data_IF_708247021655
#
_entry.id   IF_708247021655
#
_cell.length_a   1.000
_cell.length_b   1.000
_cell.length_c   1.000
_cell.angle_alpha   90.00
_cell.angle_beta   90.00
_cell.angle_gamma   90.00
#
_symmetry.space_group_name_H-M   'P 1'
#
loop_
_entity.id
_entity.type
_entity.pdbx_description
1 polymer ?
#
# COMPACT_ATOMS: atom_id res chain seq x y z
N UNK A 1 -15.83 52.22 10.23
CA UNK A 1 -16.86 51.15 9.35
C UNK A 1 -15.53 50.57 8.88
N UNK A 2 -15.40 49.14 9.38
CA UNK A 2 -15.34 47.71 9.00
C UNK A 2 -13.99 47.43 8.62
N UNK A 3 -12.86 47.22 9.66
CA UNK A 3 -12.82 45.65 9.60
C UNK A 3 -11.86 45.38 8.64
N UNK A 4 -10.60 44.59 9.30
CA UNK A 4 -10.40 43.28 10.51
C UNK A 4 -8.81 42.50 9.77
N UNK A 5 -8.18 42.45 10.87
CA UNK A 5 -7.06 40.84 11.20
C UNK A 5 -6.05 41.07 10.03
N UNK A 6 -5.15 40.27 10.14
CA UNK A 6 -4.28 39.91 11.09
C UNK A 6 -2.94 39.82 10.91
N UNK A 7 -1.89 39.58 12.20
CA UNK A 7 -0.61 38.60 12.08
C UNK A 7 -0.85 36.96 11.90
N UNK A 8 0.37 36.87 11.58
CA UNK A 8 0.80 35.27 11.32
C UNK A 8 2.77 34.96 11.86
N UNK A 9 2.98 35.06 13.09
CA UNK A 9 4.64 34.62 13.15
C UNK A 9 4.59 33.12 13.37
N UNK A 10 5.81 32.90 12.66
CA UNK A 10 6.16 31.43 12.25
C UNK A 10 7.38 31.09 13.20
N UNK A 11 7.98 30.74 14.20
CA UNK A 11 9.13 30.14 14.78
C UNK A 11 9.37 28.73 15.35
N UNK A 12 10.26 28.00 14.67
CA UNK A 12 10.80 27.06 14.75
C UNK A 12 10.81 26.27 16.28
N UNK A 13 10.59 25.07 15.97
CA UNK A 13 11.54 24.26 16.40
C UNK A 13 12.19 23.64 17.92
N UNK A 14 11.08 22.77 18.33
CA UNK A 14 12.55 21.70 19.23
C UNK A 14 12.43 20.09 19.75
N UNK A 15 13.39 19.15 19.45
CA UNK A 15 13.49 17.95 19.77
C UNK A 15 13.76 17.86 20.98
N UNK A 16 13.01 16.95 21.45
CA UNK A 16 13.77 15.62 22.53
C UNK A 16 13.59 14.42 22.64
N UNK A 17 14.59 13.38 23.22
CA UNK A 17 14.67 11.93 22.81
C UNK A 17 14.25 11.39 24.65
N UNK A 18 13.46 10.46 24.44
CA UNK A 18 13.60 9.34 26.17
C UNK A 18 13.64 7.89 25.72
N UNK A 19 14.21 7.09 25.76
CA UNK A 19 14.36 5.81 25.51
C UNK A 19 13.43 4.64 26.64
N UNK A 20 12.97 4.02 26.47
CA UNK A 20 12.85 2.57 27.01
C UNK A 20 12.03 1.66 25.90
N UNK A 21 12.39 0.32 25.97
CA UNK A 21 12.00 -1.24 25.58
C UNK A 21 11.10 -1.14 24.91
N UNK A 22 10.32 -1.83 23.98
CA UNK A 22 8.86 -2.85 23.90
C UNK A 22 9.26 -2.78 22.31
N UNK A 23 8.45 -4.52 21.93
CA UNK A 23 8.63 -4.90 21.03
C UNK A 23 7.89 -4.31 20.33
N UNK A 24 7.79 -5.15 18.62
CA UNK A 24 7.67 -4.67 17.63
C UNK A 24 5.39 -4.30 17.67
N UNK A 25 5.26 -3.07 17.54
CA UNK A 25 3.95 -2.90 17.80
C UNK A 25 3.15 -3.10 16.55
N UNK A 26 2.45 -3.89 15.82
CA UNK A 26 1.40 -3.84 15.80
C UNK A 26 -0.10 -3.35 16.49
N UNK A 27 -0.37 -1.88 16.28
CA UNK A 27 -1.30 -0.86 16.78
C UNK A 27 -2.77 -1.51 16.52
N UNK A 28 -3.38 -2.04 17.55
CA UNK A 28 -4.70 -2.01 17.47
C UNK A 28 -5.30 -1.38 18.17
N UNK A 29 -6.12 0.31 18.03
CA UNK A 29 -6.52 0.60 18.50
C UNK A 29 -8.44 -0.12 18.36
N UNK A 30 -8.78 -0.12 19.35
CA UNK A 30 -10.14 -0.53 19.45
C UNK A 30 -11.36 0.89 19.39
N UNK A 31 -11.23 0.82 18.01
CA UNK A 31 -12.41 2.02 18.23
C UNK A 31 -12.57 2.93 19.27
N UNK A 32 -12.84 4.01 18.99
CA UNK A 32 -13.71 5.03 19.73
C UNK A 32 -13.60 6.44 17.83
N UNK A 33 -15.10 6.12 17.53
CA UNK A 33 -15.93 7.00 16.72
C UNK A 33 -17.04 7.21 17.23
N UNK A 34 -17.79 8.36 16.82
CA UNK A 34 -18.64 8.57 17.82
C UNK A 34 -20.18 7.88 17.73
N UNK A 35 -20.37 6.79 16.98
CA UNK A 35 -21.20 5.61 17.24
C UNK A 35 -20.43 3.87 18.16
N UNK A 36 -21.01 2.76 18.56
CA UNK A 36 -21.04 1.75 18.79
C UNK A 36 -20.05 0.66 17.55
N UNK A 37 -20.13 1.35 16.64
CA UNK A 37 -19.41 0.77 15.29
C UNK A 37 -18.82 1.53 14.03
N UNK A 38 -18.61 2.40 14.84
CA UNK A 38 -17.60 3.23 13.87
C UNK A 38 -16.07 3.44 13.82
N UNK A 39 -15.42 2.58 13.10
CA UNK A 39 -13.81 2.53 12.99
C UNK A 39 -13.26 3.12 12.15
N UNK A 40 -12.46 3.54 12.42
CA UNK A 40 -10.89 3.89 11.56
C UNK A 40 -9.40 3.17 11.66
N UNK A 41 -9.40 2.38 10.29
CA UNK A 41 -8.26 1.25 10.41
C UNK A 41 -7.35 1.86 9.09
N UNK A 42 -5.87 2.55 10.05
CA UNK A 42 -5.37 3.33 9.73
C UNK A 42 -3.50 1.86 9.61
N UNK A 43 -3.53 1.71 7.74
CA UNK A 43 -2.37 0.57 7.99
C UNK A 43 -1.11 1.59 7.72
N UNK A 44 0.01 1.63 8.29
CA UNK A 44 1.47 1.69 7.78
C UNK A 44 2.36 1.20 7.61
N UNK A 45 2.77 1.03 6.16
CA UNK A 45 3.76 0.17 5.75
C UNK A 45 4.89 0.41 5.21
N UNK A 46 5.69 0.63 5.74
CA UNK A 46 6.88 0.63 5.44
C UNK A 46 8.24 -0.48 4.46
N UNK A 47 8.49 0.36 3.25
CA UNK A 47 9.59 -0.46 2.58
C UNK A 47 10.86 -0.07 3.30
N UNK A 48 11.27 -0.79 3.92
CA UNK A 48 13.10 -0.91 4.66
C UNK A 48 13.89 -1.65 3.82
N UNK A 49 15.00 -1.41 2.72
CA UNK A 49 15.97 -1.93 2.32
C UNK A 49 16.75 -3.05 3.10
N UNK A 50 16.79 -2.56 4.64
CA UNK A 50 17.71 -3.10 5.35
C UNK A 50 16.93 -4.46 6.12
N UNK A 51 17.79 -5.35 6.22
CA UNK A 51 17.20 -6.45 6.72
C UNK A 51 16.72 -6.97 8.06
N UNK A 52 17.33 -5.94 9.04
CA UNK A 52 17.03 -6.00 10.26
C UNK A 52 15.83 -4.47 10.53
N UNK A 53 15.15 -4.46 11.53
CA UNK A 53 15.16 -3.25 11.88
C UNK A 53 15.28 -2.39 13.17
N UNK A 54 16.93 -1.62 12.61
CA UNK A 54 17.12 -0.67 14.07
C UNK A 54 16.86 0.03 14.53
N UNK A 55 16.27 -0.17 15.63
CA UNK A 55 15.59 0.13 16.46
C UNK A 55 15.95 1.58 17.21
N UNK A 56 17.15 1.83 16.99
CA UNK A 56 17.54 3.70 16.95
C UNK A 56 17.00 3.82 15.52
N UNK A 57 16.71 5.96 16.14
CA UNK A 57 16.29 6.65 14.85
C UNK A 57 14.97 6.10 14.42
N UNK A 58 13.83 6.24 15.37
CA UNK A 58 12.43 5.63 15.10
C UNK A 58 12.09 7.31 14.08
N UNK A 59 11.53 7.04 13.08
CA UNK A 59 10.40 8.16 12.46
C UNK A 59 9.35 8.46 12.87
N UNK A 60 8.71 9.49 13.52
CA UNK A 60 7.43 9.53 14.17
C UNK A 60 6.46 10.08 13.00
N UNK A 61 5.17 9.88 12.78
CA UNK A 61 4.24 10.19 12.28
C UNK A 61 2.75 10.48 13.32
N UNK A 62 2.73 11.67 13.29
CA UNK A 62 1.80 12.99 13.88
C UNK A 62 0.40 12.70 13.31
N UNK A 63 -1.20 11.85 14.12
CA UNK A 63 -2.01 11.39 13.55
C UNK A 63 -3.09 12.48 14.31
N UNK A 64 -3.68 13.37 13.28
CA UNK A 64 -4.58 14.37 13.95
C UNK A 64 -5.98 14.01 13.43
N UNK A 65 -7.18 14.15 14.60
CA UNK A 65 -8.27 13.08 14.69
C UNK A 65 -9.13 14.64 14.84
N UNK A 66 -10.00 15.01 13.61
CA UNK A 66 -11.12 15.99 13.60
C UNK A 66 -12.47 15.53 14.43
N UNK A 67 -13.27 16.58 14.64
CA UNK A 67 -14.67 15.95 14.95
C UNK A 67 -15.24 16.51 13.51
N UNK A 68 -16.90 16.31 13.66
CA UNK A 68 -17.49 16.49 11.93
C UNK A 68 -17.51 17.68 11.37
N UNK A 69 -17.57 18.93 12.73
CA UNK A 69 -17.33 20.29 12.36
C UNK A 69 -16.39 20.33 12.06
N UNK A 70 -15.04 19.46 11.79
CA UNK A 70 -13.36 20.39 11.31
C UNK A 70 -12.62 20.55 12.70
N UNK A 71 -12.98 20.91 14.25
CA UNK A 71 -12.73 21.13 14.79
C UNK A 71 -11.28 19.88 15.54
N UNK A 72 -10.18 20.12 16.11
CA UNK A 72 -9.52 19.31 16.35
C UNK A 72 -10.32 18.21 17.66
N UNK A 73 -10.43 16.95 17.95
CA UNK A 73 -11.02 15.87 18.98
C UNK A 73 -10.12 16.39 20.16
N UNK A 74 -10.51 16.64 21.47
CA UNK A 74 -9.58 16.93 22.35
C UNK A 74 -8.29 17.83 22.10
N UNK A 75 -8.73 19.05 21.85
CA UNK A 75 -7.42 19.95 21.92
C UNK A 75 -6.37 20.15 22.81
N UNK A 76 -6.16 19.14 23.94
CA UNK A 76 -5.29 19.35 25.54
C UNK A 76 -4.28 19.21 24.54
N UNK A 77 -2.93 19.91 24.76
CA UNK A 77 -1.78 20.56 24.53
C UNK A 77 -0.68 19.31 24.70
N UNK A 78 0.18 19.44 23.51
CA UNK A 78 1.22 18.20 23.78
C UNK A 78 1.66 18.27 24.74
N UNK A 79 1.38 17.00 25.58
CA UNK A 79 1.75 16.17 26.78
C UNK A 79 2.31 15.32 26.12
N UNK A 80 3.70 14.63 27.59
CA UNK A 80 4.25 12.98 26.86
C UNK A 80 3.76 11.93 27.01
N UNK A 81 2.19 12.27 28.28
CA UNK A 81 1.49 11.56 28.21
C UNK A 81 0.50 11.16 27.44
N UNK A 82 0.39 11.77 26.57
CA UNK A 82 -0.88 11.97 25.32
C UNK A 82 -0.52 11.41 23.82
N UNK A 83 0.93 11.05 23.75
CA UNK A 83 2.01 11.10 22.83
C UNK A 83 1.46 9.52 22.47
N UNK A 84 0.88 8.75 23.06
CA UNK A 84 0.72 7.27 23.10
C UNK A 84 -0.59 6.70 22.90
N UNK A 85 -1.93 7.73 23.16
CA UNK A 85 -2.65 7.48 23.85
C UNK A 85 -3.63 7.41 22.30
N UNK A 86 -4.02 6.62 21.37
CA UNK A 86 -4.65 6.43 20.26
C UNK A 86 -6.10 7.20 20.39
N UNK A 87 -6.68 7.11 22.20
CA UNK A 87 -7.72 7.33 22.11
C UNK A 87 -8.07 9.51 22.21
N UNK A 88 -7.56 10.13 22.27
CA UNK A 88 -6.79 11.70 21.92
C UNK A 88 -6.53 11.69 20.28
N UNK A 89 -7.27 13.08 20.14
CA UNK A 89 -7.24 13.67 19.07
C UNK A 89 -5.91 14.01 18.05
N UNK A 90 -4.73 13.87 19.14
CA UNK A 90 -3.39 13.99 19.03
C UNK A 90 -2.76 12.80 19.15
N UNK A 91 -2.19 11.85 18.55
CA UNK A 91 -1.37 10.68 19.07
C UNK A 91 -0.08 10.86 17.81
N UNK A 92 0.83 10.36 18.38
CA UNK A 92 2.41 10.05 17.66
C UNK A 92 2.37 8.96 17.75
N UNK A 93 2.43 7.84 16.15
CA UNK A 93 2.70 6.41 16.06
C UNK A 93 4.64 6.78 15.65
N UNK A 94 5.15 6.27 16.73
CA UNK A 94 6.84 5.67 16.06
C UNK A 94 7.23 4.55 15.38
N UNK A 95 7.58 4.74 14.34
CA UNK A 95 7.93 3.62 13.24
C UNK A 95 9.27 3.87 12.60
N UNK A 96 9.95 3.12 12.38
CA UNK A 96 11.16 3.30 11.22
C UNK A 96 10.27 2.56 9.90
N UNK A 97 10.18 4.20 8.72
CA UNK A 97 10.58 3.30 7.59
C UNK A 97 11.87 3.51 6.69
N UNK A 98 12.88 4.39 7.60
CA UNK A 98 13.98 4.53 6.77
C UNK A 98 15.02 3.56 6.97
N UNK A 99 15.75 3.57 6.27
CA UNK A 99 16.76 2.13 6.32
C UNK A 99 17.67 2.41 7.57
N UNK A 100 18.97 1.48 7.47
CA UNK A 100 19.94 1.57 8.80
C UNK A 100 20.68 3.02 8.51
N UNK A 101 20.81 3.44 7.74
CA UNK A 101 21.26 4.85 7.04
C UNK A 101 20.51 6.45 7.67
N UNK A 102 19.21 6.41 7.86
CA UNK A 102 18.05 6.73 8.28
C UNK A 102 18.25 7.85 6.90
N UNK A 103 18.41 7.67 5.64
CA UNK A 103 18.68 7.79 4.28
C UNK A 103 16.98 8.01 3.56
N UNK A 104 16.55 7.08 3.66
CA UNK A 104 15.26 6.51 2.74
C UNK A 104 14.40 6.12 3.17
N UNK A 105 13.00 6.52 3.01
CA UNK A 105 11.96 5.38 3.62
C UNK A 105 10.60 6.22 3.11
N UNK A 106 10.30 5.04 2.65
CA UNK A 106 8.44 5.44 1.82
C UNK A 106 7.51 4.87 2.91
N UNK A 107 6.38 5.70 3.92
CA UNK A 107 5.39 5.35 4.16
C UNK A 107 4.31 5.57 3.54
N UNK A 108 3.49 4.36 3.24
CA UNK A 108 2.18 4.32 3.02
C UNK A 108 1.29 4.51 4.07
N UNK A 109 0.45 5.17 3.97
CA UNK A 109 -0.70 4.94 4.95
C UNK A 109 -2.32 4.97 4.30
N UNK A 110 -3.08 4.20 4.42
CA UNK A 110 -4.18 3.50 4.56
C UNK A 110 -5.23 3.69 5.15
N UNK A 111 -5.97 4.67 4.75
CA UNK A 111 -7.53 4.97 5.74
C UNK A 111 -8.26 4.42 5.49
N UNK A 112 -9.03 3.61 6.21
CA UNK A 112 -10.66 2.92 5.71
C UNK A 112 -11.59 3.73 7.09
N UNK A 113 -12.37 4.10 6.43
CA UNK A 113 -13.62 4.39 7.29
C UNK A 113 -14.89 3.71 7.28
N UNK A 114 -15.34 3.14 8.01
CA UNK A 114 -16.59 2.10 8.32
C UNK A 114 -17.19 3.06 8.77
N UNK A 115 -18.24 2.44 8.86
CA UNK A 115 -19.90 2.49 9.24
C UNK A 115 -20.85 2.03 9.85
N UNK A 116 -21.01 1.49 10.58
CA UNK A 116 -21.26 -0.09 11.33
C UNK A 116 -20.63 -1.16 10.72
N UNK A 117 -21.21 -1.74 10.21
CA UNK A 117 -20.30 -3.45 9.68
C UNK A 117 -20.45 -2.90 8.09
N UNK A 118 -20.23 -1.86 7.51
CA UNK A 118 -19.95 -0.92 5.93
C UNK A 118 -19.14 -0.54 6.01
N UNK A 119 -18.25 -0.41 4.83
CA UNK A 119 -16.97 0.31 4.58
C UNK A 119 -17.72 1.59 3.48
N UNK A 120 -17.48 2.62 3.92
CA UNK A 120 -17.43 4.08 3.31
C UNK A 120 -17.00 4.72 2.81
N UNK A 121 -15.55 4.57 3.16
CA UNK A 121 -14.40 5.59 1.94
C UNK A 121 -13.44 4.44 2.69
N UNK A 122 -12.44 4.53 0.99
CA UNK A 122 -11.04 4.30 1.67
C UNK A 122 -9.85 5.76 0.91
N UNK A 123 -9.22 6.57 1.91
CA UNK A 123 -8.13 6.35 1.00
C UNK A 123 -6.86 6.29 1.48
N UNK A 124 -5.88 6.72 0.59
CA UNK A 124 -4.52 6.21 0.85
C UNK A 124 -3.47 7.94 0.08
N UNK A 125 -2.34 7.28 1.03
CA UNK A 125 -0.86 8.49 0.77
C UNK A 125 -0.23 7.86 0.86
N UNK A 126 0.98 8.29 0.23
CA UNK A 126 2.19 7.99 0.72
C UNK A 126 3.21 9.43 0.79
N UNK A 127 4.20 8.90 2.02
CA UNK A 127 5.00 9.99 2.05
C UNK A 127 6.40 9.50 2.02
N UNK A 128 7.72 10.16 1.46
CA UNK A 128 8.60 10.25 1.49
C UNK A 128 9.74 10.38 2.14
N UNK A 129 10.10 10.14 3.26
CA UNK A 129 11.19 10.78 4.47
C UNK A 129 13.09 10.46 3.36
N UNK A 130 12.74 11.52 2.29
CA UNK A 130 14.30 12.01 1.76
C UNK A 130 15.17 12.48 2.55
N UNK A 131 16.27 12.22 3.65
CA UNK A 131 17.47 12.51 3.84
C UNK A 131 18.09 13.62 3.26
N UNK A 132 18.64 14.45 4.51
CA UNK A 132 19.60 15.34 4.31
C UNK A 132 20.10 16.16 3.14
N UNK A 133 19.40 15.93 1.82
CA UNK A 133 19.87 17.01 0.74
C UNK A 133 18.16 17.89 0.84
N UNK A 134 17.08 17.89 2.43
CA UNK A 134 16.44 18.85 2.40
C UNK A 134 17.08 20.18 2.35
N UNK A 135 18.46 20.29 3.27
CA UNK A 135 19.02 21.39 3.38
C UNK A 135 20.06 22.12 1.97
N UNK A 136 20.71 20.82 1.39
CA UNK A 136 20.86 20.93 0.30
C UNK A 136 19.72 22.20 -1.11
N UNK A 137 18.30 21.20 -0.88
CA UNK A 137 17.32 21.69 -1.97
C UNK A 137 16.83 22.68 -1.57
N UNK A 138 16.70 23.24 -0.02
CA UNK A 138 15.98 24.05 0.46
C UNK A 138 17.25 25.34 -0.02
N UNK A 139 18.64 25.00 0.49
CA UNK A 139 19.62 26.44 -0.22
C UNK A 139 19.54 26.44 -1.81
N UNK A 140 19.58 25.39 -2.45
CA UNK A 140 18.61 25.46 -3.84
C UNK A 140 17.77 26.58 -3.81
N UNK A 141 16.61 26.42 -3.44
CA UNK A 141 15.08 27.15 -3.45
C UNK A 141 15.84 28.70 -2.77
N UNK A 142 16.27 28.50 -2.01
CA UNK A 142 16.79 29.86 -1.45
C UNK A 142 17.76 30.60 -1.90
N UNK A 143 18.32 30.04 -2.47
CA UNK A 143 19.47 30.84 -3.99
C UNK A 143 18.56 31.37 -4.78
N UNK A 144 17.73 30.39 -5.32
CA UNK A 144 16.80 30.71 -6.80
C UNK A 144 15.57 31.69 -6.32
N UNK A 145 15.20 31.71 -5.37
CA UNK A 145 14.08 32.76 -4.56
C UNK A 145 15.53 34.27 -4.30
N UNK A 146 16.49 34.28 -3.97
CA UNK A 146 17.50 35.51 -3.90
C UNK A 146 18.00 36.13 -4.76
N UNK A 147 18.11 34.63 -5.88
CA UNK A 147 18.56 34.98 -7.15
C UNK A 147 17.01 36.21 -8.07
N UNK A 148 15.83 35.61 -8.12
CA UNK A 148 14.70 36.34 -8.03
C UNK A 148 14.59 37.32 -7.83
N UNK A 149 14.43 37.49 -6.34
CA UNK A 149 14.91 38.53 -5.79
C UNK A 149 15.65 39.77 -6.34
N UNK A 150 16.75 39.11 -6.98
CA UNK A 150 17.83 40.55 -6.90
C UNK A 150 17.36 41.36 -8.56
N UNK A 151 16.81 40.17 -9.20
CA UNK A 151 16.81 39.99 -10.66
C UNK A 151 15.14 41.42 -10.29
N UNK A 152 14.37 41.11 -9.66
CA UNK A 152 13.20 41.90 -9.05
C UNK A 152 13.49 43.55 -8.65
N UNK A 153 14.91 43.09 -7.74
CA UNK A 153 15.11 44.31 -7.26
C UNK A 153 15.99 45.13 -8.21
N UNK A 154 16.96 45.06 -9.12
CA UNK A 154 17.58 45.17 -10.42
C UNK A 154 16.41 45.97 -10.99
N UNK A 155 15.06 45.67 -11.81
CA UNK A 155 13.89 45.70 -12.77
C UNK A 155 13.34 46.48 -11.81
N UNK A 156 13.33 46.81 -10.66
CA UNK A 156 12.75 48.31 -9.89
C UNK A 156 13.42 49.11 -9.87
N UNK A 157 14.76 49.10 -9.41
CA UNK A 157 15.24 50.21 -9.62
C UNK A 157 15.76 50.52 -10.91
N UNK A 158 15.53 49.83 -11.83
CA UNK A 158 15.95 50.18 -12.97
C UNK A 158 14.55 51.01 -13.53
N UNK A 159 13.32 50.28 -13.49
CA UNK A 159 12.45 51.59 -13.69
C UNK A 159 11.69 52.75 -12.86
N UNK A 160 12.53 52.77 -11.63
CA UNK A 160 12.58 53.91 -10.64
C UNK A 160 13.78 55.07 -11.18
N UNK A 161 14.94 54.47 -11.72
CA UNK A 161 16.29 55.35 -11.77
C UNK A 161 15.69 56.37 -13.53
N UNK A 162 14.64 55.44 -13.92
CA UNK A 162 14.42 55.95 -15.31
C UNK A 162 13.20 56.99 -15.81
N UNK A 163 12.45 57.18 -14.28
CA UNK A 163 11.45 57.88 -15.03
C UNK A 163 11.80 59.08 -15.08
N UNK A 164 12.95 59.44 -15.14
CA UNK A 164 13.56 60.87 -16.12
C UNK A 164 14.11 60.42 -17.34
N UNK A 165 13.57 60.49 -18.02
CA UNK A 165 14.05 60.71 -19.75
C UNK A 165 15.13 59.41 -20.36
N UNK A 166 14.87 58.30 -20.29
CA UNK A 166 16.00 57.34 -20.83
C UNK A 166 15.51 56.76 -22.23
N UNK A 167 15.75 56.43 -23.33
CA UNK A 167 15.60 56.01 -24.96
C UNK A 167 15.22 54.55 -24.28
N UNK A 168 14.26 54.02 -25.02
CA UNK A 168 13.80 52.61 -24.78
C UNK A 168 14.51 51.58 -25.72
N UNK A 169 14.99 52.32 -26.91
CA UNK A 169 15.79 51.79 -27.94
C UNK A 169 17.23 51.69 -27.44
N UNK A 170 17.94 51.76 -26.44
CA UNK A 170 19.13 51.37 -25.87
C UNK A 170 19.04 50.45 -24.87
N UNK A 171 18.11 50.70 -24.03
CA UNK A 171 18.11 49.78 -23.05
C UNK A 171 17.54 48.44 -23.61
N UNK A 172 17.03 47.75 -24.85
CA UNK A 172 16.68 46.77 -25.49
C UNK A 172 18.48 46.14 -25.98
N UNK A 173 19.24 46.90 -26.37
CA UNK A 173 19.76 46.49 -26.78
C UNK A 173 21.11 45.69 -25.69
N UNK A 174 21.66 46.22 -24.53
CA UNK A 174 22.21 46.14 -23.29
C UNK A 174 21.80 44.65 -22.87
N UNK A 175 20.25 44.61 -22.81
CA UNK A 175 19.62 43.01 -22.12
C UNK A 175 20.13 42.36 -22.69
N UNK A 176 19.78 42.40 -24.72
CA UNK A 176 19.98 40.94 -25.51
C UNK A 176 21.85 40.88 -25.71
N UNK A 177 22.28 41.76 -25.57
CA UNK A 177 23.77 41.31 -26.16
C UNK A 177 24.75 40.76 -24.98
N UNK A 178 24.21 41.16 -23.45
CA UNK A 178 25.02 40.80 -22.74
C UNK A 178 24.63 39.12 -21.89
N UNK A 179 23.41 39.47 -22.36
CA UNK A 179 22.81 37.56 -21.34
C UNK A 179 23.33 36.31 -22.74
N UNK A 180 23.30 36.54 -24.01
CA UNK A 180 23.62 35.26 -25.10
C UNK A 180 25.20 35.48 -24.81
N UNK A 181 26.09 36.15 -24.68
CA UNK A 181 27.44 36.20 -24.96
C UNK A 181 28.09 35.37 -23.38
N UNK A 182 26.87 35.26 -22.28
CA UNK A 182 27.37 34.91 -21.05
C UNK A 182 27.03 33.27 -20.66
N UNK A 183 25.69 33.08 -21.70
CA UNK A 183 25.95 31.62 -21.22
C UNK A 183 25.93 30.64 -22.47
N UNK A 184 26.82 31.36 -23.45
CA UNK A 184 27.40 30.17 -24.50
C UNK A 184 28.62 29.26 -24.27
N UNK A 185 29.36 29.84 -22.86
CA UNK A 185 30.73 29.21 -22.29
C UNK A 185 30.03 28.33 -21.07
N UNK A 186 29.25 28.14 -20.96
CA UNK A 186 28.70 27.55 -19.73
C UNK A 186 28.42 26.05 -19.77
N UNK A 187 29.15 24.92 -20.66
CA UNK A 187 29.59 23.39 -20.78
C UNK A 187 28.93 22.79 -19.29
N UNK A 188 28.01 22.65 -19.05
CA UNK A 188 27.23 22.22 -18.11
C UNK A 188 27.56 20.01 -18.60
N UNK A 189 28.88 19.78 -18.12
CA UNK A 189 29.09 18.39 -17.85
C UNK A 189 28.51 17.97 -16.20
N UNK A 190 27.74 17.68 -16.15
CA UNK A 190 27.64 16.93 -15.36
C UNK A 190 26.00 15.70 -15.48
N UNK A 191 25.92 14.76 -15.92
CA UNK A 191 25.08 13.73 -16.26
C UNK A 191 24.56 13.31 -14.96
N UNK A 192 24.27 13.21 -14.07
CA UNK A 192 23.48 12.23 -12.98
C UNK A 192 22.10 12.14 -12.33
N UNK A 193 20.73 12.15 -13.25
CA UNK A 193 19.87 12.48 -12.96
C UNK A 193 19.25 11.14 -11.99
N UNK A 194 19.62 10.56 -10.82
CA UNK A 194 18.69 10.01 -10.01
C UNK A 194 17.36 9.89 -9.57
N UNK A 195 16.48 9.99 -10.62
CA UNK A 195 15.03 9.83 -11.07
C UNK A 195 14.86 8.98 -9.53
N UNK A 196 14.28 9.35 -8.75
CA UNK A 196 13.29 8.59 -6.83
C UNK A 196 11.96 8.67 -7.84
N UNK A 197 11.53 7.20 -8.63
CA UNK A 197 10.27 7.07 -9.03
C UNK A 197 8.90 6.73 -7.90
N UNK A 198 8.66 7.93 -7.26
CA UNK A 198 7.43 7.86 -6.43
C UNK A 198 6.40 6.26 -7.31
N UNK A 199 6.31 5.19 -6.46
CA UNK A 199 5.22 4.25 -6.45
C UNK A 199 4.44 4.19 -5.79
N UNK A 200 3.50 5.04 -6.00
CA UNK A 200 2.20 5.37 -5.57
C UNK A 200 1.69 3.28 -6.57
N UNK A 201 0.61 2.92 -5.56
CA UNK A 201 -0.45 2.55 -6.82
C UNK A 201 -1.45 3.91 -7.42
N UNK A 202 -0.16 3.80 -8.43
CA UNK A 202 -0.40 4.94 -9.38
C UNK A 202 -1.86 4.00 -10.29
N UNK A 203 -2.52 4.55 -10.67
CA UNK A 203 -3.16 4.13 -11.06
C UNK A 203 -2.55 4.69 -13.02
N UNK A 204 -1.22 4.32 -13.11
CA UNK A 204 -0.26 4.67 -14.15
C UNK A 204 -0.43 6.62 -14.17
N UNK A 205 0.47 6.87 -15.05
CA UNK A 205 1.12 8.36 -15.53
C UNK A 205 0.86 8.60 -16.93
N UNK A 206 0.27 7.57 -17.34
CA UNK A 206 0.59 8.09 -18.64
C UNK A 206 -0.92 8.70 -19.88
N UNK A 207 -0.25 8.80 -20.85
CA UNK A 207 -1.79 10.01 -21.44
C UNK A 207 -3.20 9.76 -21.70
N UNK A 208 -3.31 8.03 -22.03
CA UNK A 208 -4.37 7.56 -22.36
C UNK A 208 -4.87 6.61 -21.19
N UNK A 209 -6.43 6.92 -21.21
CA UNK A 209 -7.47 5.68 -20.16
C UNK A 209 -6.82 4.37 -20.65
N UNK A 210 -6.85 3.27 -20.09
CA UNK A 210 -6.91 1.91 -20.22
C UNK A 210 -7.50 1.41 -19.19
N UNK A 211 -8.54 0.14 -19.72
CA UNK A 211 -9.46 -0.55 -18.61
C UNK A 211 -9.30 -1.48 -19.41
N UNK A 212 -8.84 -2.19 -18.16
CA UNK A 212 -8.71 -3.98 -18.31
C UNK A 212 -10.15 -4.61 -17.62
N UNK A 213 -10.76 -5.29 -18.22
CA UNK A 213 -11.97 -6.06 -17.49
C UNK A 213 -11.58 -7.92 -17.36
N UNK A 214 -11.51 -8.16 -15.92
CA UNK A 214 -11.40 -9.26 -15.45
C UNK A 214 -12.33 -10.64 -15.87
N UNK A 215 -12.53 -11.79 -16.74
CA UNK A 215 -13.78 -12.36 -16.49
C UNK A 215 -13.21 -13.90 -16.66
N UNK A 216 -13.84 -14.64 -15.93
CA UNK A 216 -13.76 -15.97 -16.18
C UNK A 216 -14.36 -17.19 -16.97
N UNK A 217 -13.26 -17.87 -17.66
CA UNK A 217 -13.02 -18.08 -19.08
C UNK A 217 -14.31 -19.32 -19.31
N UNK A 218 -15.16 -19.74 -18.03
CA UNK A 218 -15.81 -20.81 -17.79
C UNK A 218 -17.36 -20.01 -18.18
N UNK A 219 -17.54 -18.87 -17.98
CA UNK A 219 -18.73 -18.22 -17.41
C UNK A 219 -19.19 -16.80 -18.27
N UNK A 220 -17.87 -15.80 -18.75
CA UNK A 220 -17.99 -14.90 -18.71
C UNK A 220 -17.96 -13.57 -17.22
N UNK A 221 -18.48 -14.36 -15.94
CA UNK A 221 -18.95 -13.51 -14.81
C UNK A 221 -17.53 -12.70 -14.55
N UNK A 222 -17.47 -11.45 -14.20
CA UNK A 222 -16.58 -10.52 -13.73
C UNK A 222 -16.19 -11.60 -12.74
N UNK A 223 -14.66 -10.80 -12.51
CA UNK A 223 -13.23 -11.57 -11.51
C UNK A 223 -13.07 -10.11 -11.01
N UNK A 224 -13.99 -9.83 -9.34
CA UNK A 224 -13.53 -8.74 -8.54
C UNK A 224 -12.43 -9.27 -7.61
N UNK A 225 -11.82 -8.21 -7.33
CA UNK A 225 -10.53 -7.89 -6.56
C UNK A 225 -9.08 -8.85 -7.00
N UNK A 226 -9.22 -8.61 -8.55
CA UNK A 226 -7.89 -9.65 -8.95
C UNK A 226 -6.60 -7.80 -8.86
N UNK A 227 -5.74 -8.23 -8.49
CA UNK A 227 -4.35 -7.46 -8.08
C UNK A 227 -3.94 -7.50 -9.52
N UNK A 228 -3.78 -6.24 -10.55
CA UNK A 228 -3.01 -6.27 -11.78
C UNK A 228 -1.94 -5.18 -11.68
N UNK A 229 -0.63 -5.54 -12.37
CA UNK A 229 0.85 -4.67 -12.20
C UNK A 229 0.90 -5.28 -13.95
N UNK A 230 1.21 -3.82 -14.34
CA UNK A 230 1.10 -3.74 -15.42
C UNK A 230 2.66 -2.78 -16.30
N UNK A 231 3.67 -3.70 -16.68
CA UNK A 231 4.84 -3.23 -16.69
C UNK A 231 5.09 -3.25 -18.17
N UNK A 232 6.08 -2.30 -18.21
CA UNK A 232 6.81 -1.97 -19.75
C UNK A 232 6.96 -3.36 -20.48
N UNK A 233 7.40 -3.10 -21.74
CA UNK A 233 7.51 -4.40 -22.81
C UNK A 233 8.59 -5.32 -22.18
N UNK A 234 9.97 -4.78 -21.63
CA UNK A 234 10.79 -5.31 -21.12
C UNK A 234 10.67 -5.98 -19.77
N UNK A 235 9.46 -6.02 -19.02
CA UNK A 235 9.27 -6.63 -17.94
C UNK A 235 10.53 -6.33 -16.87
N UNK A 236 10.31 -4.50 -17.04
CA UNK A 236 11.95 -3.90 -16.43
C UNK A 236 11.29 -3.27 -15.12
N UNK A 237 10.29 -2.13 -15.65
CA UNK A 237 9.51 -1.47 -14.81
C UNK A 237 7.74 -1.71 -14.46
N UNK A 238 7.82 -0.96 -13.24
CA UNK A 238 6.12 -1.23 -13.26
C UNK A 238 5.84 0.24 -13.47
N UNK A 239 4.65 0.02 -14.45
CA UNK A 239 4.05 1.06 -15.06
C UNK A 239 2.91 2.03 -14.21
N UNK A 240 1.93 0.73 -13.95
CA UNK A 240 0.66 1.11 -13.44
C UNK A 240 0.64 -0.54 -12.49
N UNK A 241 -0.69 -0.15 -11.82
CA UNK A 241 -0.75 -1.43 -10.82
C UNK A 241 -2.49 -0.56 -9.91
N UNK A 242 -3.22 -1.83 -10.03
CA UNK A 242 -4.63 -1.46 -9.43
C UNK A 242 -5.39 -2.78 -9.34
N UNK A 243 -6.61 -2.86 -8.55
CA UNK A 243 -7.54 -4.47 -7.96
C UNK A 243 -8.91 -3.83 -8.33
N UNK A 244 -9.23 -4.87 -9.45
CA UNK A 244 -10.73 -5.06 -10.00
C UNK A 244 -11.82 -4.93 -9.12
N UNK A 245 -12.38 -3.59 -9.59
CA UNK A 245 -14.16 -3.87 -9.06
C UNK A 245 -14.71 -4.90 -8.98
N UNK A 246 -16.21 -4.37 -8.58
CA UNK A 246 -17.32 -5.34 -8.93
C UNK A 246 -17.65 -6.06 -10.03
N UNK A 247 -17.38 -4.83 -10.96
CA UNK A 247 -17.58 -5.13 -12.60
C UNK A 247 -16.15 -5.81 -13.50
N UNK A 248 -15.34 -6.59 -12.65
CA UNK A 248 -14.41 -7.09 -13.09
C UNK A 248 -13.18 -5.77 -13.84
N UNK A 249 -13.61 -4.87 -13.33
CA UNK A 249 -12.93 -3.44 -13.75
C UNK A 249 -11.58 -3.39 -13.32
N UNK A 250 -10.38 -2.81 -14.09
CA UNK A 250 -9.45 -1.61 -13.36
C UNK A 250 -9.16 -0.58 -14.56
N UNK A 251 -9.35 0.39 -13.94
CA UNK A 251 -8.87 1.61 -15.02
C UNK A 251 -7.67 2.06 -14.37
N UNK A 252 -6.36 2.57 -15.71
CA UNK A 252 -5.75 3.00 -15.13
C UNK A 252 -5.09 4.06 -16.72
N UNK A 253 -4.13 4.85 -16.40
CA UNK A 253 -3.60 6.02 -17.15
C UNK A 253 -2.32 5.35 -17.93
N UNK A 254 -2.30 5.04 -19.11
CA UNK A 254 -0.90 4.38 -19.79
C UNK A 254 -0.48 5.72 -21.24
N UNK A 255 0.73 5.60 -21.67
CA UNK A 255 0.84 5.77 -22.68
C UNK A 255 0.97 4.87 -23.85
N UNK A 256 1.30 5.37 -25.19
CA UNK A 256 0.95 4.65 -26.18
C UNK A 256 2.50 3.54 -26.71
N UNK A 257 1.54 2.57 -26.14
CA UNK A 257 3.17 1.36 -26.00
C UNK A 257 2.94 -0.01 -25.98
N UNK A 258 3.24 -1.24 -26.23
CA UNK A 258 3.05 -2.52 -25.43
C UNK A 258 3.25 -2.58 -24.11
N UNK A 259 2.41 -3.39 -23.61
CA UNK A 259 2.61 -3.32 -21.89
C UNK A 259 2.67 -5.44 -21.40
N UNK A 260 3.37 -5.56 -20.43
CA UNK A 260 2.84 -6.74 -19.94
C UNK A 260 2.47 -6.53 -18.64
N UNK A 261 1.27 -7.97 -18.37
CA UNK A 261 0.07 -7.38 -17.39
C UNK A 261 0.34 -8.62 -16.49
N UNK A 262 0.75 -8.77 -15.45
CA UNK A 262 0.83 -9.60 -14.34
C UNK A 262 -0.44 -9.73 -13.68
N UNK A 263 -1.07 -10.53 -13.51
CA UNK A 263 -2.46 -10.69 -12.59
C UNK A 263 -2.43 -11.30 -11.51
N UNK A 264 -2.94 -11.72 -10.30
CA UNK A 264 -3.37 -12.44 -9.25
C UNK A 264 -4.45 -12.11 -8.36
N UNK A 265 -4.91 -13.39 -8.20
CA UNK A 265 -6.05 -13.37 -7.34
C UNK A 265 -6.17 -15.31 -6.80
N UNK A 266 -6.13 -15.29 -5.26
CA UNK A 266 -6.37 -16.30 -4.53
C UNK A 266 -7.22 -17.10 -5.65
N UNK A 267 -6.92 -18.55 -6.01
CA UNK A 267 -8.04 -19.54 -6.69
C UNK A 267 -8.34 -19.23 -7.90
N UNK A 268 -7.51 -18.11 -8.64
CA UNK A 268 -7.67 -18.38 -9.93
C UNK A 268 -6.29 -18.08 -10.55
N UNK A 269 -6.42 -18.99 -12.07
CA UNK A 269 -5.09 -19.22 -12.95
C UNK A 269 -5.57 -18.26 -13.89
N UNK A 270 -4.32 -17.08 -14.38
CA UNK A 270 -4.19 -16.45 -15.90
C UNK A 270 -3.31 -16.86 -16.22
N UNK A 271 -3.67 -17.27 -17.30
CA UNK A 271 -3.06 -18.00 -18.29
C UNK A 271 -3.25 -17.24 -20.27
N UNK A 272 -2.02 -17.15 -20.60
CA UNK A 272 -0.83 -16.85 -20.33
C UNK A 272 -0.02 -15.74 -19.32
N UNK A 273 0.87 -16.37 -18.76
CA UNK A 273 1.58 -15.04 -17.41
C UNK A 273 2.55 -14.58 -18.14
N UNK A 274 3.25 -13.37 -18.25
CA UNK A 274 2.61 -12.24 -18.65
C UNK A 274 1.19 -12.33 -19.49
N UNK A 275 0.20 -11.57 -19.47
CA UNK A 275 -0.36 -11.29 -20.58
C UNK A 275 -0.10 -9.48 -21.43
N UNK A 276 -0.16 -10.04 -22.77
CA UNK A 276 0.05 -8.55 -23.12
C UNK A 276 -0.57 -7.64 -23.78
N UNK A 277 -0.78 -6.22 -22.89
CA UNK A 277 -1.64 -5.63 -23.69
C UNK A 277 -1.15 -4.58 -24.49
N UNK A 278 -1.89 -3.68 -25.79
CA UNK A 278 -1.25 -2.79 -26.57
C UNK A 278 -2.25 -1.48 -26.17
N UNK A 279 -1.83 -0.68 -25.41
CA UNK A 279 -2.35 0.74 -25.54
C UNK A 279 -1.92 1.75 -26.81
N UNK A 280 -3.51 1.83 -27.34
CA UNK A 280 -3.32 3.26 -28.29
C UNK A 280 -4.61 4.55 -28.17
N UNK A 281 -3.88 5.58 -28.88
CA UNK A 281 -4.11 6.92 -28.80
C UNK A 281 -6.49 6.27 -29.07
N UNK A 282 -7.33 6.84 -28.15
CA UNK A 282 -6.98 8.07 -27.42
C UNK A 282 -7.49 7.21 -26.09
N UNK A 283 -7.91 5.75 -25.70
CA UNK A 283 -8.31 4.74 -25.17
C UNK A 283 -7.97 3.16 -25.30
N UNK A 284 -7.42 2.59 -24.36
CA UNK A 284 -7.26 1.21 -24.90
C UNK A 284 -8.63 0.26 -23.90
N UNK A 285 -8.99 -0.48 -24.48
CA UNK A 285 -9.88 -1.49 -23.26
C UNK A 285 -9.31 -2.89 -23.61
N UNK A 286 -8.99 -3.67 -22.74
CA UNK A 286 -8.60 -5.08 -23.18
C UNK A 286 -9.31 -5.82 -22.04
N UNK A 287 -9.44 -7.50 -22.57
CA UNK A 287 -10.40 -8.42 -21.50
C UNK A 287 -8.54 -9.65 -21.27
N UNK A 288 -8.61 -9.59 -19.87
CA UNK A 288 -7.98 -10.68 -19.40
C UNK A 288 -8.63 -11.86 -18.57
N UNK A 289 -8.73 -13.17 -19.45
CA UNK A 289 -9.23 -14.28 -19.00
C UNK A 289 -8.88 -14.87 -17.89
N UNK A 290 -9.65 -15.42 -16.53
CA UNK A 290 -8.86 -16.51 -16.20
C UNK A 290 -9.80 -17.47 -15.63
N UNK A 291 -8.94 -18.67 -15.66
CA UNK A 291 -10.23 -19.64 -14.39
C UNK A 291 -9.78 -20.07 -13.55
N UNK A 292 -10.99 -20.35 -12.81
CA UNK A 292 -10.84 -20.70 -11.14
C UNK A 292 -10.39 -22.15 -11.24
N UNK A 293 -9.52 -22.13 -10.12
CA UNK A 293 -8.66 -23.35 -9.90
C UNK A 293 -10.08 -23.88 -8.74
N UNK A 294 -10.21 -25.23 -9.60
CA UNK A 294 -10.74 -26.39 -9.04
C UNK A 294 -10.07 -27.49 -8.07
N UNK A 295 -10.45 -27.26 -6.89
CA UNK A 295 -10.27 -28.68 -6.13
C UNK A 295 -10.63 -29.33 -6.21
N UNK A 296 -11.12 -30.08 -6.84
CA UNK A 296 -11.94 -31.18 -7.14
C UNK A 296 -13.28 -31.34 -5.79
N UNK A 297 -13.80 -32.16 -6.47
CA UNK A 297 -15.15 -32.90 -5.14
C UNK A 297 -14.05 -33.91 -4.08
N UNK A 298 -14.76 -33.02 -2.87
CA UNK A 298 -14.56 -34.46 -1.63
C UNK A 298 -14.92 -35.56 -2.11
N UNK A 299 -14.29 -36.51 -1.39
CA UNK A 299 -14.37 -37.75 -1.65
C UNK A 299 -16.08 -38.37 -0.68
N UNK A 300 -16.65 -37.38 -0.34
CA UNK A 300 -18.21 -38.12 0.25
C UNK A 300 -18.68 -36.26 -0.22
N UNK A 301 -19.85 -36.16 -0.43
CA UNK A 301 -21.16 -34.81 -0.43
C UNK A 301 -20.91 -34.58 1.41
N UNK A 302 -21.08 -35.11 2.04
CA UNK A 302 -20.66 -34.92 3.40
C UNK A 302 -19.94 -34.28 4.13
N UNK A 303 -18.99 -33.99 2.92
CA UNK A 303 -17.55 -33.06 3.42
C UNK A 303 -16.67 -32.08 2.46
N UNK A 304 -16.48 -31.12 3.41
CA UNK A 304 -15.76 -29.71 2.56
C UNK A 304 -13.95 -30.32 2.05
N UNK A 305 -13.88 -29.82 1.14
CA UNK A 305 -12.45 -30.25 0.49
C UNK A 305 -12.35 -28.59 0.83
N UNK A 306 -11.27 -28.89 1.82
CA UNK A 306 -10.13 -27.61 2.45
C UNK A 306 -9.03 -27.88 1.56
N UNK A 307 -8.35 -26.31 1.35
CA UNK A 307 -7.49 -26.73 0.14
C UNK A 307 -6.43 -25.64 0.54
N UNK A 308 -4.98 -25.52 0.18
CA UNK A 308 -4.65 -24.21 -0.09
C UNK A 308 -3.09 -24.62 -0.74
N UNK A 309 -2.31 -23.56 -0.81
CA UNK A 309 -0.71 -23.94 -0.82
C UNK A 309 0.26 -23.46 -0.10
N UNK A 310 1.19 -24.09 0.01
CA UNK A 310 2.20 -23.63 0.71
C UNK A 310 3.81 -22.94 -0.13
N UNK A 311 4.28 -22.10 0.27
CA UNK A 311 4.89 -21.31 -1.08
C UNK A 311 6.41 -21.16 -0.01
N UNK A 312 7.78 -20.94 -0.47
CA UNK A 312 8.25 -20.08 -0.06
C UNK A 312 8.16 -18.32 -0.46
N UNK A 313 9.68 -17.71 0.18
CA UNK A 313 9.23 -16.12 0.19
C UNK A 313 9.90 -15.99 -1.21
N UNK A 314 10.14 -16.71 -2.31
CA UNK A 314 10.51 -16.78 -3.86
C UNK A 314 8.84 -16.49 -4.63
N UNK A 315 8.31 -17.36 -3.76
CA UNK A 315 6.82 -17.73 -4.48
C UNK A 315 6.67 -19.42 -5.16
N UNK A 316 7.26 -19.95 -4.56
CA UNK A 316 7.78 -21.62 -4.88
C UNK A 316 7.08 -22.50 -4.39
N UNK A 317 6.19 -23.12 -4.89
CA UNK A 317 5.69 -24.71 -4.43
C UNK A 317 6.67 -25.47 -3.37
N UNK A 318 6.26 -25.32 -2.15
CA UNK A 318 6.83 -25.74 -1.37
C UNK A 318 6.80 -27.67 -1.23
N UNK A 319 7.13 -28.92 -1.78
CA UNK A 319 6.90 -29.75 -1.75
C UNK A 319 7.62 -30.59 -0.69
N UNK A 320 6.17 -31.58 0.02
CA UNK A 320 6.97 -32.59 1.01
C UNK A 320 6.51 -32.12 2.28
N UNK A 321 5.60 -30.96 2.09
CA UNK A 321 5.49 -30.45 3.46
C UNK A 321 4.26 -31.16 4.24
N UNK A 322 4.17 -31.74 5.38
CA UNK A 322 2.85 -31.91 6.08
C UNK A 322 1.95 -31.21 6.45
N UNK A 323 0.51 -31.20 5.93
CA UNK A 323 -0.48 -30.40 6.40
C UNK A 323 -1.74 -31.59 7.24
N UNK A 324 -2.16 -30.87 8.34
CA UNK A 324 -2.66 -31.69 9.72
C UNK A 324 -3.72 -31.22 9.68
N UNK A 325 -4.81 -31.55 9.97
CA UNK A 325 -6.49 -30.57 10.68
C UNK A 325 -6.71 -31.74 11.64
N UNK A 326 -6.99 -30.83 12.95
CA UNK A 326 -7.02 -32.09 14.29
C UNK A 326 -8.13 -31.12 15.29
N UNK A 327 -9.16 -31.90 15.65
CA UNK A 327 -10.24 -31.38 16.45
C UNK A 327 -9.91 -32.06 17.74
N UNK A 328 -9.48 -30.93 18.56
CA UNK A 328 -9.36 -31.56 20.32
C UNK A 328 -10.54 -32.00 21.46
N UNK A 329 -11.63 -31.58 21.00
CA UNK A 329 -12.60 -31.50 21.66
C UNK A 329 -13.08 -32.99 21.96
N UNK A 330 -13.21 -32.98 23.18
CA UNK A 330 -14.34 -33.91 23.20
C UNK A 330 -15.18 -33.91 24.79
N UNK A 331 -16.56 -34.66 24.37
CA UNK A 331 -17.06 -35.49 23.39
C UNK A 331 -17.00 -35.09 21.78
N UNK A 332 -16.42 -35.26 21.10
CA UNK A 332 -17.17 -34.80 19.93
C UNK A 332 -18.16 -35.85 19.26
N UNK A 333 -19.31 -35.16 18.37
CA UNK A 333 -20.45 -35.71 17.85
C UNK A 333 -20.70 -34.99 16.54
N UNK A 334 -20.68 -36.31 15.30
CA UNK A 334 -21.62 -35.97 14.50
C UNK A 334 -22.58 -37.28 13.95
N UNK A 335 -23.92 -35.79 13.67
CA UNK A 335 -24.71 -37.11 13.56
C UNK A 335 -25.19 -37.40 15.21
N UNK A 336 -25.15 -38.46 15.55
CA UNK A 336 -26.17 -39.74 16.90
C UNK A 336 -24.52 -40.51 17.20
N UNK A 337 -23.72 -40.07 16.49
CA UNK A 337 -22.38 -41.04 16.45
C UNK A 337 -21.28 -39.97 17.65
N UNK A 338 -20.64 -40.57 18.73
CA UNK A 338 -19.50 -40.11 19.17
C UNK A 338 -18.49 -40.59 18.41
N UNK A 339 -17.57 -39.33 18.02
CA UNK A 339 -16.10 -39.67 17.12
C UNK A 339 -15.17 -39.41 18.51
N UNK A 340 -14.30 -40.26 18.10
CA UNK A 340 -12.94 -39.63 18.67
C UNK A 340 -12.29 -38.23 18.10
N UNK A 341 -11.32 -37.50 18.91
CA UNK A 341 -10.79 -36.19 18.49
C UNK A 341 -10.41 -37.22 16.92
N UNK A 342 -10.95 -35.89 16.05
CA UNK A 342 -10.52 -36.17 14.74
C UNK A 342 -9.57 -35.86 14.38
N UNK A 343 -8.77 -36.64 13.23
CA UNK A 343 -7.56 -35.69 13.15
C UNK A 343 -7.17 -36.39 11.28
N UNK A 344 -7.22 -35.67 10.31
CA UNK A 344 -6.24 -35.55 8.82
C UNK A 344 -5.42 -35.35 8.95
N UNK A 345 -4.66 -36.16 7.65
CA UNK A 345 -2.95 -35.19 6.61
C UNK A 345 -3.24 -35.78 5.47
N UNK A 346 -2.03 -34.75 4.83
CA UNK A 346 -1.96 -34.85 3.48
C UNK A 346 -0.56 -34.09 3.65
N UNK A 347 0.09 -34.50 2.21
CA UNK A 347 1.42 -34.13 2.11
C UNK A 347 1.23 -32.82 0.76
N UNK A 348 1.91 -31.60 0.93
CA UNK A 348 1.95 -31.00 -0.78
C UNK A 348 2.40 -31.77 -1.41
N UNK A 349 2.04 -31.24 -2.88
CA UNK A 349 2.76 -31.91 -4.28
C UNK A 349 3.95 -30.98 -4.42
N UNK A 350 4.26 -31.01 -5.60
CA UNK A 350 5.43 -30.15 -6.30
C UNK A 350 5.38 -28.84 -6.67
N UNK A 351 3.84 -28.01 -6.76
CA UNK A 351 3.19 -26.78 -6.49
C UNK A 351 3.13 -26.40 -5.42
N UNK A 352 3.50 -27.40 -4.40
CA UNK A 352 3.01 -26.92 -2.84
C UNK A 352 1.55 -26.88 -2.30
N UNK A 353 0.63 -27.23 -3.64
CA UNK A 353 -0.59 -27.72 -3.76
C UNK A 353 -1.16 -28.55 -2.13
N UNK A 354 -1.94 -28.23 -1.45
CA UNK A 354 -2.77 -29.65 -0.53
C UNK A 354 -4.20 -29.67 -0.35
N UNK A 355 -4.89 -30.93 -0.50
CA UNK A 355 -6.06 -30.54 0.42
C UNK A 355 -6.51 -31.33 1.43
N UNK A 356 -7.49 -31.55 2.20
CA UNK A 356 -7.94 -32.29 3.42
C UNK A 356 -9.40 -32.59 2.74
N UNK A 357 -10.46 -33.64 2.90
CA UNK A 357 -11.75 -33.35 3.05
C UNK A 357 -12.40 -33.98 4.44
N UNK A 358 -12.62 -33.07 4.53
CA UNK A 358 -12.96 -32.33 6.29
C UNK A 358 -14.35 -32.15 6.55
N UNK A 359 -15.10 -33.01 8.13
CA UNK A 359 -16.54 -32.45 8.14
C UNK A 359 -16.71 -31.19 8.30
N UNK A 360 -17.87 -30.69 7.99
CA UNK A 360 -18.18 -29.42 8.30
C UNK A 360 -18.58 -29.03 9.81
N UNK A 361 -17.56 -28.00 10.12
CA UNK A 361 -18.20 -27.78 11.67
C UNK A 361 -19.55 -27.50 12.25
N UNK A 362 -20.27 -26.71 11.60
CA UNK A 362 -22.01 -26.85 11.65
C UNK A 362 -22.11 -28.49 11.68
N UNK A 363 -22.04 -29.36 11.30
CA UNK A 363 -22.41 -30.31 11.05
C UNK A 363 -21.87 -31.82 13.03
N UNK A 364 -20.88 -30.85 13.06
CA UNK A 364 -20.20 -31.25 14.63
C UNK A 364 -20.52 -30.67 15.69
N UNK A 365 -21.28 -31.87 16.52
CA UNK A 365 -21.38 -30.90 17.94
C UNK A 365 -20.52 -30.89 19.17
N UNK A 366 -20.29 -29.84 19.61
CA UNK A 366 -21.37 -28.48 19.02
C UNK A 366 -20.66 -28.10 18.13
N UNK A 367 -21.68 -27.30 17.22
CA UNK A 367 -21.59 -26.97 15.68
C UNK A 367 -20.59 -25.45 15.98
N UNK A 368 -20.18 -24.92 16.93
CA UNK A 368 -18.91 -23.81 17.54
C UNK A 368 -17.35 -24.60 17.14
N UNK A 369 -17.47 -26.41 16.95
CA UNK A 369 -16.09 -26.83 16.45
C UNK A 369 -15.12 -25.83 16.09
N UNK A 370 -14.03 -25.91 16.03
CA UNK A 370 -12.82 -24.87 15.28
C UNK A 370 -11.50 -26.50 15.15
N UNK A 371 -10.95 -26.72 13.61
CA UNK A 371 -10.18 -27.71 13.21
C UNK A 371 -8.68 -26.09 13.98
N UNK A 372 -7.66 -27.22 14.28
CA UNK A 372 -6.49 -26.76 13.81
C UNK A 372 -6.04 -27.07 12.85
N UNK A 373 -5.39 -26.52 12.13
CA UNK A 373 -4.18 -26.54 11.44
C UNK A 373 -3.26 -26.37 11.45
N UNK A 374 -2.25 -27.65 11.25
CA UNK A 374 -0.60 -27.50 11.08
C UNK A 374 -0.07 -27.61 9.94
N UNK A 375 1.06 -26.86 9.52
CA UNK A 375 1.73 -27.02 8.54
C UNK A 375 3.36 -27.46 9.37
N UNK A 376 3.64 -28.41 8.73
CA UNK A 376 5.03 -29.05 8.98
C UNK A 376 6.12 -28.97 7.47
N UNK A 377 6.92 -28.93 8.15
CA UNK A 377 7.98 -28.47 6.95
C UNK A 377 9.57 -29.24 7.82
N UNK A 378 10.02 -29.97 6.86
CA UNK A 378 11.41 -30.84 7.63
C UNK A 378 11.64 -31.00 9.14
N UNK A 379 11.73 -29.94 9.98
CA UNK A 379 12.04 -30.54 11.82
C UNK A 379 11.36 -30.01 12.13
N UNK A 380 10.18 -28.60 11.76
CA UNK A 380 9.36 -27.76 12.66
C UNK A 380 7.85 -27.44 12.12
N UNK A 381 6.99 -27.22 13.25
CA UNK A 381 6.08 -26.16 12.33
C UNK A 381 6.50 -24.91 12.09
N UNK A 382 5.83 -24.83 10.62
CA UNK A 382 5.80 -23.80 10.05
C UNK A 382 4.60 -22.72 10.08
N UNK A 383 3.48 -23.29 10.51
CA UNK A 383 2.36 -22.42 10.37
C UNK A 383 1.14 -23.40 11.49
N UNK A 384 0.16 -22.58 12.45
CA UNK A 384 -0.16 -23.08 13.18
C UNK A 384 -1.69 -22.11 13.11
N UNK A 385 -2.94 -22.60 12.52
CA UNK A 385 -4.17 -22.14 12.67
C UNK A 385 -5.61 -22.67 13.10
N UNK A 386 -6.40 -21.91 13.85
CA UNK A 386 -7.49 -22.39 13.94
C UNK A 386 -8.80 -21.80 13.28
N UNK A 387 -9.28 -23.24 12.77
CA UNK A 387 -10.54 -22.06 11.48
C UNK A 387 -11.90 -22.85 11.61
N UNK A 388 -13.05 -22.07 11.54
CA UNK A 388 -14.22 -23.32 11.51
C UNK A 388 -14.25 -23.46 9.70
N UNK A 389 -14.71 -25.32 9.45
CA UNK A 389 -14.99 -25.24 7.77
C UNK A 389 -16.23 -25.55 7.84
N UNK A 390 -16.65 -24.25 7.11
CA UNK A 390 -17.74 -24.04 6.64
C UNK A 390 -18.77 -25.41 5.87
N UNK A 391 -19.94 -24.76 5.46
CA UNK A 391 -20.75 -26.08 4.75
C UNK A 391 -20.90 -25.78 3.40
N UNK A 392 -19.62 -26.10 2.57
CA UNK A 392 -19.37 -25.96 1.28
C UNK A 392 -18.84 -27.31 0.89
N UNK A 393 -18.95 -27.55 -0.39
CA UNK A 393 -18.22 -28.68 -1.23
C UNK A 393 -16.62 -28.08 -1.34
N UNK A 394 -16.35 -26.86 -0.98
CA UNK A 394 -14.89 -26.74 -1.16
C UNK A 394 -14.58 -24.98 -0.20
N UNK A 395 -13.47 -25.55 0.27
CA UNK A 395 -13.16 -23.92 1.14
C UNK A 395 -11.13 -23.89 1.00
N UNK A 396 -11.28 -22.72 0.69
CA UNK A 396 -9.38 -22.11 0.56
C UNK A 396 -9.23 -22.01 1.75
N UNK A 397 -7.85 -22.30 2.15
CA UNK A 397 -7.95 -21.82 3.82
C UNK A 397 -6.57 -20.65 3.38
N UNK A 398 -6.87 -19.93 3.66
CA UNK A 398 -5.52 -18.79 3.73
C UNK A 398 -5.43 -18.29 5.36
N UNK A 399 -3.97 -17.98 4.98
CA UNK A 399 -3.10 -17.90 6.30
C UNK A 399 -2.82 -16.75 7.06
#
# INVERSE_FOLDING_TARGET
>A
MKRTNAILIAAVCFLVMACKTFGGLGISPSVVGNGAGDSIYITISSIDTTYYPEVSDLDSLDILRYTPSGALLDSTSENASNVLNPSKGFYRAAFRASGGSGTKGVYTVLVRGWRGDKERGVASGAYEVVSKQHDAFQALVDSLRDSVYAILDTLQDGFQSHTSSADTGAIARSVWDDDVVALADRRIRYADSVGTVLSVPSSGLGAYACSLYYFNAADSSAIQGVYARVMNSSQTATSAIGITDSDGLVVMSLDDALYHVWSYRVGCIFSPLPDSVIVSAPSAVDSIWATYFDPGSPSSPSLCRVYGWVRDLSGDGISGATVAANVRQSPLRYGSMIISPYFESTVTDTAGYWYLDLIPSGDLDPSTTSYTFSIYYKNGAIAVKSATVPDSSSWVLDW
#
